data_IF_225541418524
#
_entry.id   IF_225541418524
#
_cell.length_a   1.000
_cell.length_b   1.000
_cell.length_c   1.000
_cell.angle_alpha   90.00
_cell.angle_beta   90.00
_cell.angle_gamma   90.00
#
_symmetry.space_group_name_H-M   'P 1'
#
loop_
_entity.id
_entity.type
_entity.pdbx_description
1 polymer ?
#
# COMPACT_ATOMS: atom_id res chain seq x y z
N UNK A 1 31.66 15.12 5.75
CA UNK A 1 31.32 14.25 4.13
C UNK A 1 30.15 13.46 4.40
N UNK A 2 28.97 13.36 5.04
CA UNK A 2 28.64 12.10 5.45
C UNK A 2 27.90 11.37 4.36
N UNK A 3 28.39 9.92 3.75
CA UNK A 3 27.49 9.59 3.10
C UNK A 3 26.40 9.20 2.86
N UNK A 4 25.19 9.63 1.49
CA UNK A 4 24.20 9.93 1.29
C UNK A 4 23.95 8.13 1.95
N UNK A 5 23.19 8.04 2.86
CA UNK A 5 21.96 6.92 2.95
C UNK A 5 21.01 6.35 1.89
N UNK A 6 21.87 4.93 1.51
CA UNK A 6 20.64 4.49 0.35
C UNK A 6 19.52 4.00 0.93
N UNK A 7 18.39 5.02 1.03
CA UNK A 7 16.91 4.47 1.83
C UNK A 7 17.00 3.31 0.60
N UNK A 8 16.37 2.39 1.43
CA UNK A 8 16.32 0.90 0.81
C UNK A 8 14.77 1.89 0.59
N UNK A 9 13.98 1.80 -0.27
CA UNK A 9 12.52 1.84 -0.72
C UNK A 9 11.70 0.46 -0.22
N UNK A 10 11.06 0.64 0.56
CA UNK A 10 10.64 -0.78 1.26
C UNK A 10 8.70 -0.39 0.82
N UNK A 11 8.46 -0.55 -0.84
CA UNK A 11 7.16 -0.67 -0.67
C UNK A 11 6.22 -1.76 0.06
N UNK A 12 5.41 -0.93 0.84
CA UNK A 12 4.33 -2.24 1.70
C UNK A 12 3.48 -2.64 0.53
N UNK A 13 3.56 -4.20 1.06
CA UNK A 13 2.15 -4.92 0.33
C UNK A 13 1.28 -4.95 1.18
N UNK A 14 0.36 -5.39 1.14
CA UNK A 14 -0.70 -5.80 1.83
C UNK A 14 -1.68 -7.69 1.19
N UNK A 15 -2.15 -7.62 2.32
CA UNK A 15 -2.93 -8.96 1.94
C UNK A 15 -4.04 -8.46 2.29
N UNK A 16 -5.54 -8.61 1.54
CA UNK A 16 -6.36 -9.09 2.42
C UNK A 16 -6.95 -10.14 2.76
N UNK A 17 -8.41 -10.29 3.34
CA UNK A 17 -9.43 -11.50 3.75
C UNK A 17 -8.84 -12.61 2.70
N UNK A 18 -9.59 -12.06 1.07
CA UNK A 18 -9.14 -12.71 0.35
C UNK A 18 -8.40 -13.51 -0.57
N UNK A 19 -7.19 -13.00 0.12
CA UNK A 19 -5.43 -13.92 -0.21
C UNK A 19 -5.09 -12.71 -1.57
N UNK A 20 -6.01 -11.54 -1.90
CA UNK A 20 -5.77 -10.74 -2.43
C UNK A 20 -4.41 -9.75 -2.10
N UNK A 21 -3.20 -9.15 -3.00
CA UNK A 21 -2.27 -8.67 -2.88
C UNK A 21 -2.97 -7.28 -3.08
N UNK A 22 -2.31 -6.13 -2.30
CA UNK A 22 -2.20 -4.65 -2.58
C UNK A 22 -0.96 -4.21 -2.31
N UNK A 23 -0.90 -3.30 -3.00
CA UNK A 23 0.63 -2.57 -3.18
C UNK A 23 0.60 -1.12 -3.31
N UNK A 24 1.59 0.14 -2.48
CA UNK A 24 1.35 0.88 -2.31
C UNK A 24 1.76 1.65 -3.75
N UNK A 25 1.26 2.45 -4.41
CA UNK A 25 1.04 2.97 -5.98
C UNK A 25 1.84 4.17 -5.93
N UNK A 26 2.35 4.57 -4.88
CA UNK A 26 3.45 5.74 -4.83
C UNK A 26 2.77 6.73 -4.87
N UNK A 27 1.52 7.16 -4.80
CA UNK A 27 0.31 8.22 -5.01
C UNK A 27 -0.21 8.25 -3.30
N UNK A 28 -0.42 9.83 -3.53
CA UNK A 28 -1.03 10.01 -2.02
C UNK A 28 -2.46 10.80 -2.53
N UNK A 29 -3.49 10.29 -1.82
CA UNK A 29 -4.70 10.73 -1.78
C UNK A 29 -4.77 12.16 -1.84
N UNK A 30 -5.12 13.21 -3.03
CA UNK A 30 -5.35 14.65 -2.27
C UNK A 30 -5.80 15.43 -1.33
N UNK A 31 -6.95 14.59 -0.77
CA UNK A 31 -7.82 15.62 0.13
C UNK A 31 -7.99 14.72 1.66
N UNK A 32 -7.32 13.07 1.57
CA UNK A 32 -7.03 12.48 2.96
C UNK A 32 -5.49 12.02 3.04
N UNK A 33 -4.82 12.59 2.27
CA UNK A 33 -3.62 12.28 2.37
C UNK A 33 -2.64 10.78 2.87
N UNK A 34 -3.99 10.11 2.57
CA UNK A 34 -3.66 9.00 2.20
C UNK A 34 -2.80 8.12 1.51
N UNK A 35 -1.85 6.89 1.77
CA UNK A 35 -1.51 6.75 0.35
C UNK A 35 -2.64 5.39 -0.20
N UNK A 36 -2.24 5.71 -1.83
CA UNK A 36 -3.22 5.18 -2.82
C UNK A 36 -2.68 3.60 -2.59
N UNK A 37 -3.66 2.64 -2.34
CA UNK A 37 -3.13 0.95 -2.52
C UNK A 37 -4.44 0.66 -3.95
N UNK A 38 -3.52 -0.04 -4.54
CA UNK A 38 -3.35 -0.34 -6.01
C UNK A 38 -3.48 -2.42 -5.97
N UNK A 39 -4.89 -2.74 -5.72
CA UNK A 39 -4.94 -4.54 -5.77
C UNK A 39 -4.17 -5.11 -7.26
N UNK A 40 -3.22 -6.08 -6.87
CA UNK A 40 -2.92 -6.43 -7.93
C UNK A 40 -3.45 -7.37 -9.09
N UNK A 41 -4.98 -7.56 -8.27
CA UNK A 41 -5.66 -8.50 -9.04
C UNK A 41 -6.62 -7.38 -9.89
N UNK A 42 -6.02 -6.05 -10.37
CA UNK A 42 -7.33 -5.24 -10.78
C UNK A 42 -8.26 -4.84 -10.32
N UNK A 43 -8.64 -5.60 -9.07
CA UNK A 43 -10.08 -5.15 -8.63
C UNK A 43 -10.39 -4.33 -7.80
N UNK A 44 -9.50 -3.30 -7.31
CA UNK A 44 -9.36 -1.67 -7.19
C UNK A 44 -8.68 -0.85 -6.80
N UNK A 45 -8.06 0.36 -6.93
CA UNK A 45 -7.07 1.20 -6.65
C UNK A 45 -7.89 2.56 -5.90
N UNK A 46 -7.73 2.36 -4.39
CA UNK A 46 -7.97 3.10 -3.72
C UNK A 46 -6.97 4.17 -2.36
N UNK A 47 -7.35 5.14 -1.85
CA UNK A 47 -6.72 5.15 -0.80
C UNK A 47 -7.10 4.19 0.41
N UNK A 48 -5.97 3.86 1.64
CA UNK A 48 -5.74 2.72 1.87
C UNK A 48 -7.21 2.40 3.42
N UNK A 49 -7.46 3.57 3.66
CA UNK A 49 -8.81 3.33 4.41
C UNK A 49 -10.10 2.41 3.81
N UNK A 50 -10.07 3.40 2.41
CA UNK A 50 -11.14 3.16 1.55
C UNK A 50 -11.08 1.44 0.99
N UNK A 51 -10.03 1.37 0.65
CA UNK A 51 -9.40 -0.50 0.18
C UNK A 51 -9.83 -1.23 1.65
N UNK A 52 -9.14 -1.39 2.70
CA UNK A 52 -9.71 -1.75 3.85
C UNK A 52 -10.93 -1.89 4.36
N UNK A 53 -11.63 -0.90 3.80
CA UNK A 53 -13.06 -0.86 4.43
C UNK A 53 -14.07 -2.15 3.24
N UNK A 54 -13.49 -1.88 1.57
CA UNK A 54 -14.16 -2.87 0.63
C UNK A 54 -13.51 -3.99 1.01
N UNK A 55 -12.73 -4.55 1.62
CA UNK A 55 -12.06 -5.91 1.11
C UNK A 55 -11.56 -6.31 2.84
N UNK A 56 -11.80 -5.56 3.96
CA UNK A 56 -11.35 -5.93 5.33
C UNK A 56 -9.86 -5.73 5.52
N UNK A 57 -10.04 -5.74 6.81
CA UNK A 57 -8.54 -5.06 7.50
C UNK A 57 -7.58 -5.75 6.46
N UNK A 58 -6.89 -4.63 6.17
CA UNK A 58 -5.21 -5.26 5.30
C UNK A 58 -4.65 -5.57 6.49
N UNK A 59 -3.65 -6.67 6.46
CA UNK A 59 -2.39 -7.05 6.75
C UNK A 59 -1.28 -6.88 5.88
N UNK A 60 -0.38 -5.60 6.33
CA UNK A 60 1.00 -5.47 6.40
C UNK A 60 1.79 -6.69 5.80
N UNK A 61 2.08 -6.97 4.68
CA UNK A 61 3.09 -7.78 4.50
C UNK A 61 4.08 -7.36 4.59
N UNK A 62 5.11 -6.83 5.22
CA UNK A 62 6.67 -6.18 5.10
C UNK A 62 7.70 -7.26 6.02
N UNK A 63 8.34 -7.80 4.64
CA UNK A 63 9.59 -8.38 4.47
C UNK A 63 10.15 -8.55 2.84
N UNK A 64 11.43 -9.32 2.89
CA UNK A 64 12.46 -8.09 2.56
C UNK A 64 12.34 -7.60 0.92
#
# INVERSE_FOLDING_TARGET
MVPAARMKAAIPVWLDRENNVGMDAGETHPNSRQPIIELLNGQARDPLGLISKKFGPLRGCVRP
#
